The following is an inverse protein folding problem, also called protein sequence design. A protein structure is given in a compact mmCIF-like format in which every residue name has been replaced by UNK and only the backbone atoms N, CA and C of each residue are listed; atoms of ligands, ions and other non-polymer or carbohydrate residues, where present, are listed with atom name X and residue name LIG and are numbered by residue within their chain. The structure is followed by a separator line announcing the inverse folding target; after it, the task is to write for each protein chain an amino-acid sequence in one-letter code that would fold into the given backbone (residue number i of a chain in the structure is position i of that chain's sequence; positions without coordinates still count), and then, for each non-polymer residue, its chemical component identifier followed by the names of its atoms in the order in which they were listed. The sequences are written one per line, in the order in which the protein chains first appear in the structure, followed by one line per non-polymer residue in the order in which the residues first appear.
data_IF_950740665869
#
_entry.id   IF_950740665869
#
_cell.length_a   1.000
_cell.length_b   1.000
_cell.length_c   1.000
_cell.angle_alpha   90.00
_cell.angle_beta   90.00
_cell.angle_gamma   90.00
#
_symmetry.space_group_name_H-M   'P 1'
#
loop_
_entity.id
_entity.type
_entity.pdbx_description
1 polymer ?
#
# COMPACT_ATOMS: atom_id res chain seq x y z
N UNK A 1 26.02 3.16 -19.61
CA UNK A 1 25.97 1.66 -19.97
C UNK A 1 26.96 0.98 -19.37
N UNK A 2 26.67 0.02 -17.75
CA UNK A 2 27.37 -0.65 -17.66
C UNK A 2 26.85 -1.94 -18.20
N UNK A 3 27.99 -3.08 -18.46
CA UNK A 3 27.41 -4.34 -19.08
C UNK A 3 26.89 -5.10 -18.23
N UNK A 4 26.23 -5.98 -18.30
CA UNK A 4 24.94 -6.69 -17.74
C UNK A 4 26.57 -7.43 -16.94
N UNK A 5 26.63 -8.18 -15.91
CA UNK A 5 27.79 -9.08 -15.39
C UNK A 5 27.14 -10.61 -15.30
N UNK A 6 27.89 -11.51 -14.77
CA UNK A 6 27.68 -12.43 -14.78
C UNK A 6 26.06 -13.03 -13.91
N UNK A 7 26.15 -11.83 -12.46
CA UNK A 7 25.70 -12.05 -11.30
C UNK A 7 24.11 -11.62 -12.01
N UNK A 8 24.23 -10.98 -13.07
CA UNK A 8 22.43 -10.36 -13.31
C UNK A 8 22.17 -10.99 -13.97
N UNK A 9 22.81 -11.87 -14.62
CA UNK A 9 22.40 -13.30 -15.58
C UNK A 9 21.95 -14.18 -14.51
N UNK A 10 22.87 -14.69 -13.78
CA UNK A 10 22.27 -15.72 -12.94
C UNK A 10 20.94 -15.16 -11.71
N UNK A 11 20.75 -14.12 -11.89
CA UNK A 11 19.17 -13.58 -11.04
C UNK A 11 18.22 -13.99 -11.80
N UNK A 12 18.27 -13.23 -13.39
CA UNK A 12 17.56 -13.69 -14.31
C UNK A 12 17.40 -14.94 -14.62
N UNK A 13 18.68 -16.15 -14.79
CA UNK A 13 18.19 -17.10 -15.17
C UNK A 13 17.50 -17.53 -14.12
N UNK A 14 17.50 -17.59 -12.41
CA UNK A 14 16.91 -18.17 -11.38
C UNK A 14 15.71 -17.82 -11.43
N UNK A 15 15.19 -16.13 -11.85
CA UNK A 15 13.64 -15.85 -12.67
C UNK A 15 12.98 -17.33 -13.58
N UNK A 16 13.93 -17.23 -14.28
CA UNK A 16 13.01 -18.09 -15.50
C UNK A 16 13.17 -19.60 -15.12
N UNK A 17 14.37 -20.14 -14.06
CA UNK A 17 13.81 -21.52 -13.73
C UNK A 17 12.09 -21.72 -12.31
N UNK A 18 12.22 -20.12 -11.95
CA UNK A 18 10.85 -20.29 -11.36
C UNK A 18 10.05 -20.34 -11.89
N UNK A 19 9.78 -20.11 -12.81
CA UNK A 19 8.83 -19.94 -13.93
C UNK A 19 8.72 -21.60 -15.05
N UNK A 20 9.57 -21.80 -15.13
CA UNK A 20 9.96 -23.33 -15.64
C UNK A 20 9.08 -24.41 -14.60
N UNK A 21 9.57 -24.32 -13.39
CA UNK A 21 9.10 -25.28 -11.93
C UNK A 21 7.78 -24.94 -11.42
N UNK A 22 7.09 -24.14 -12.00
CA UNK A 22 5.28 -23.84 -12.18
C UNK A 22 4.92 -24.30 -13.59
N UNK A 23 5.54 -25.12 -14.42
CA UNK A 23 5.17 -25.82 -15.30
C UNK A 23 4.81 -24.59 -17.08
N UNK A 24 5.59 -23.08 -16.62
CA UNK A 24 5.08 -22.55 -17.00
C UNK A 24 6.65 -22.21 -19.07
N UNK A 25 6.28 -22.02 -20.14
CA UNK A 25 7.31 -21.76 -20.66
C UNK A 25 7.65 -20.39 -21.48
N UNK A 26 8.67 -20.36 -21.62
CA UNK A 26 9.57 -18.98 -21.68
C UNK A 26 9.60 -18.50 -23.38
N UNK A 27 8.75 -17.93 -23.72
CA UNK A 27 8.60 -17.39 -25.70
C UNK A 27 9.09 -16.74 -25.79
N UNK A 28 9.58 -15.86 -25.22
CA UNK A 28 10.53 -14.85 -25.38
C UNK A 28 11.44 -14.23 -24.57
N UNK A 29 12.36 -13.76 -24.78
CA UNK A 29 13.98 -12.91 -23.98
C UNK A 29 14.39 -11.85 -25.37
N UNK A 30 14.42 -10.82 -23.72
CA UNK A 30 14.84 -9.61 -24.66
C UNK A 30 16.03 -9.02 -23.99
N UNK A 31 17.15 -8.41 -24.76
CA UNK A 31 18.11 -8.19 -23.62
C UNK A 31 18.17 -6.41 -23.69
N UNK A 32 17.58 -5.42 -23.02
CA UNK A 32 17.58 -4.13 -22.68
C UNK A 32 18.52 -3.71 -22.46
N UNK A 33 19.05 -2.16 -22.77
CA UNK A 33 20.23 -1.32 -22.44
C UNK A 33 20.71 -1.85 -20.97
N UNK A 34 19.83 -1.59 -20.12
CA UNK A 34 19.73 -1.69 -18.55
C UNK A 34 19.28 -2.75 -18.15
N UNK A 35 18.25 -3.29 -19.06
CA UNK A 35 17.74 -4.40 -18.32
C UNK A 35 17.12 -6.02 -18.87
N UNK A 36 17.18 -7.23 -18.20
CA UNK A 36 16.70 -8.14 -18.98
C UNK A 36 15.23 -8.53 -18.98
N UNK A 37 14.78 -8.45 -19.84
CA UNK A 37 13.04 -8.79 -19.93
C UNK A 37 13.07 -10.14 -20.81
N UNK A 38 11.56 -11.14 -20.51
CA UNK A 38 11.12 -12.27 -21.15
C UNK A 38 9.47 -12.30 -20.90
N UNK A 39 9.14 -13.54 -21.28
CA UNK A 39 7.78 -13.70 -21.44
C UNK A 39 7.41 -15.06 -21.50
N UNK A 40 6.34 -15.80 -20.32
CA UNK A 40 6.15 -16.41 -19.92
C UNK A 40 4.57 -16.94 -20.14
N UNK A 41 4.47 -18.06 -20.58
CA UNK A 41 3.06 -18.52 -20.56
C UNK A 41 2.91 -20.24 -19.92
N UNK A 42 1.74 -20.83 -20.23
CA UNK A 42 1.26 -22.05 -19.77
C UNK A 42 0.84 -22.53 -21.60
N UNK A 43 1.30 -23.55 -21.41
CA UNK A 43 1.16 -24.87 -22.73
C UNK A 43 -0.85 -24.19 -23.32
N UNK A 44 -1.06 -24.37 -22.67
CA UNK A 44 -2.85 -24.25 -22.60
C UNK A 44 -3.13 -22.43 -22.95
N UNK A 45 -4.39 -22.44 -24.19
CA UNK A 45 -4.77 -21.17 -24.70
C UNK A 45 -5.49 -21.13 -23.50
N UNK A 46 -5.59 -19.50 -23.34
CA UNK A 46 -6.41 -19.17 -22.36
C UNK A 46 -6.41 -18.10 -21.32
N UNK A 47 -4.76 -18.13 -20.86
CA UNK A 47 -3.62 -17.41 -19.85
C UNK A 47 -3.16 -16.65 -20.52
N UNK A 48 -3.22 -15.18 -20.20
CA UNK A 48 -2.46 -13.96 -20.41
C UNK A 48 -0.76 -14.66 -20.09
N UNK A 49 0.15 -14.53 -20.69
CA UNK A 49 1.48 -14.16 -20.60
C UNK A 49 1.81 -13.43 -19.12
N UNK A 50 2.10 -14.10 -18.61
CA UNK A 50 3.36 -13.12 -17.25
C UNK A 50 4.85 -12.63 -18.17
N UNK A 51 4.91 -11.28 -18.26
CA UNK A 51 6.11 -10.70 -18.54
C UNK A 51 6.50 -10.11 -17.31
N UNK A 52 8.24 -10.56 -17.22
CA UNK A 52 9.11 -10.60 -16.39
C UNK A 52 10.11 -9.35 -16.87
N UNK A 53 10.91 -8.58 -15.42
CA UNK A 53 11.21 -7.81 -16.23
C UNK A 53 12.78 -7.54 -14.98
N UNK A 54 14.48 -8.28 -15.01
CA UNK A 54 15.18 -7.47 -14.31
C UNK A 54 15.90 -6.73 -14.52
N UNK A 55 15.83 -5.52 -13.39
CA UNK A 55 16.26 -4.40 -13.81
C UNK A 55 17.66 -4.05 -13.16
N UNK A 56 18.87 -4.81 -13.25
CA UNK A 56 20.19 -4.37 -12.38
C UNK A 56 20.67 -3.22 -11.81
N UNK A 57 20.11 -2.14 -11.92
CA UNK A 57 20.42 -0.73 -11.66
C UNK A 57 19.51 -0.30 -10.66
N UNK A 58 18.91 -0.60 -10.11
CA UNK A 58 17.63 -0.71 -9.45
C UNK A 58 17.50 -2.02 -8.24
N UNK A 59 17.76 -3.12 -9.22
CA UNK A 59 18.00 -4.21 -8.02
C UNK A 59 16.23 -4.48 -7.71
N UNK A 60 15.64 -4.28 -9.18
CA UNK A 60 14.33 -4.88 -8.66
C UNK A 60 13.34 -5.67 -10.05
N UNK A 61 12.85 -6.43 -9.50
CA UNK A 61 12.08 -7.48 -10.27
C UNK A 61 10.26 -6.39 -10.31
N UNK A 62 10.14 -6.75 -11.76
CA UNK A 62 8.87 -6.76 -12.24
C UNK A 62 8.25 -7.80 -12.77
N UNK A 63 6.81 -7.86 -12.71
CA UNK A 63 5.94 -8.84 -13.04
C UNK A 63 4.78 -8.29 -13.46
N UNK A 64 4.42 -8.58 -14.67
CA UNK A 64 3.20 -7.91 -15.25
C UNK A 64 2.17 -9.06 -16.55
N UNK A 65 1.22 -8.80 -15.99
CA UNK A 65 -0.04 -9.36 -17.14
C UNK A 65 -0.70 -8.55 -17.85
N UNK A 66 -0.39 -8.58 -19.39
CA UNK A 66 -1.53 -7.91 -19.79
C UNK A 66 -2.79 -8.88 -19.87
N UNK A 67 -3.95 -8.14 -19.51
CA UNK A 67 -5.45 -8.56 -19.98
C UNK A 67 -6.53 -8.12 -21.18
N UNK A 68 -6.43 -6.88 -21.35
CA UNK A 68 -7.61 -6.77 -22.49
C UNK A 68 -7.44 -5.27 -22.66
N UNK A 69 -7.52 -4.87 -24.03
CA UNK A 69 -7.89 -3.59 -24.26
C UNK A 69 -9.39 -2.87 -24.03
N UNK A 70 -9.33 -2.00 -23.40
CA UNK A 70 -10.83 -1.84 -23.03
C UNK A 70 -11.80 -0.76 -24.10
N UNK A 71 -13.28 -0.64 -24.19
CA UNK A 71 -13.91 -0.22 -24.75
C UNK A 71 -13.21 1.58 -24.03
N UNK A 72 -13.78 2.54 -24.63
CA UNK A 72 -13.39 3.74 -24.55
C UNK A 72 -14.64 4.49 -23.28
N UNK A 73 -16.08 4.59 -23.63
CA UNK A 73 -17.27 4.28 -22.75
C UNK A 73 -16.93 3.79 -21.08
N UNK A 74 -16.62 2.07 -21.60
CA UNK A 74 -16.23 1.99 -20.27
C UNK A 74 -15.33 1.87 -19.10
N UNK A 75 -14.65 2.89 -19.29
CA UNK A 75 -12.73 2.99 -18.75
C UNK A 75 -13.39 3.90 -17.31
N UNK A 76 -14.72 4.58 -17.36
CA UNK A 76 -14.84 5.41 -15.84
C UNK A 76 -15.18 4.39 -14.66
N UNK A 77 -16.13 3.54 -15.21
CA UNK A 77 -16.51 2.39 -14.36
C UNK A 77 -15.31 1.28 -14.59
N UNK A 78 -14.21 1.14 -15.08
CA UNK A 78 -13.38 0.51 -14.92
C UNK A 78 -12.32 0.93 -13.86
N UNK A 79 -12.16 2.44 -14.21
CA UNK A 79 -11.27 2.65 -13.18
C UNK A 79 -11.69 2.63 -11.87
N UNK A 80 -13.31 2.79 -11.91
CA UNK A 80 -13.69 2.61 -10.02
C UNK A 80 -13.38 1.31 -9.52
N UNK A 81 -13.79 0.50 -10.28
CA UNK A 81 -13.53 -1.49 -10.10
C UNK A 81 -12.29 -1.58 -9.50
N UNK A 82 -10.95 -1.09 -10.68
CA UNK A 82 -9.87 -1.50 -10.51
C UNK A 82 -9.14 -0.88 -9.16
N UNK A 83 -9.88 0.64 -8.67
CA UNK A 83 -9.37 1.09 -7.20
C UNK A 83 -10.00 0.26 -6.24
N UNK A 84 -10.75 -0.24 -6.59
CA UNK A 84 -11.64 -0.89 -5.41
C UNK A 84 -10.96 -2.60 -5.35
N UNK A 85 -10.47 -3.25 -6.42
CA UNK A 85 -9.54 -4.25 -6.65
C UNK A 85 -8.55 -3.96 -5.82
N UNK A 86 -8.03 -2.69 -5.83
CA UNK A 86 -6.70 -2.82 -5.37
C UNK A 86 -6.59 -2.30 -4.02
N UNK A 87 -7.04 -1.65 -3.38
CA UNK A 87 -7.48 -1.21 -1.84
C UNK A 87 -7.25 -2.91 -1.01
N UNK A 88 -7.59 -3.98 -1.80
CA UNK A 88 -7.45 -5.49 -0.81
C UNK A 88 -6.06 -5.82 -1.90
N UNK A 89 -5.19 -5.07 -2.20
CA UNK A 89 -4.37 -6.33 -2.85
C UNK A 89 -2.92 -5.27 -1.76
N UNK A 90 -1.74 -6.30 -1.65
CA UNK A 90 -0.93 -6.01 -0.73
C UNK A 90 0.46 -6.10 -1.82
N UNK A 91 0.65 -7.02 -2.44
CA UNK A 91 2.20 -6.91 -3.59
C UNK A 91 2.26 -6.24 -4.89
N UNK A 92 0.68 -6.34 -5.35
CA UNK A 92 0.10 -6.06 -6.61
C UNK A 92 -0.44 -5.06 -6.87
N UNK A 93 -0.80 -4.48 -8.03
CA UNK A 93 -2.17 -3.69 -8.05
C UNK A 93 -2.30 -3.63 -9.80
N UNK A 94 -3.68 -3.74 -10.21
CA UNK A 94 -4.17 -3.11 -11.57
C UNK A 94 -3.94 -1.48 -11.61
N UNK A 95 -3.32 -1.72 -13.14
CA UNK A 95 -3.43 -0.19 -13.32
C UNK A 95 -3.84 -0.18 -15.12
N UNK A 96 -4.47 1.02 -15.88
CA UNK A 96 -4.58 0.82 -17.22
C UNK A 96 -3.41 1.34 -17.44
N UNK A 97 -2.38 0.59 -19.17
CA UNK A 97 -1.25 1.30 -18.97
C UNK A 97 -1.32 2.42 -19.97
N UNK A 98 -0.34 3.23 -19.73
CA UNK A 98 -0.42 4.59 -20.34
C UNK A 98 -0.31 4.50 -21.89
N UNK A 99 -1.31 5.42 -22.25
CA UNK A 99 -1.40 6.02 -23.65
C UNK A 99 -2.11 4.58 -24.52
N UNK A 100 -2.40 3.68 -23.62
CA UNK A 100 -3.39 2.54 -24.09
C UNK A 100 -4.43 2.53 -23.56
N UNK A 101 -5.63 1.57 -23.64
CA UNK A 101 -6.82 1.00 -22.55
C UNK A 101 -6.34 -0.34 -22.20
N UNK A 102 -5.38 -0.45 -22.02
CA UNK A 102 -5.37 -2.01 -22.04
C UNK A 102 -4.93 -2.18 -20.19
N UNK A 103 -5.59 -3.19 -19.46
CA UNK A 103 -5.37 -3.16 -18.52
C UNK A 103 -4.34 -3.80 -18.30
N UNK A 104 -3.76 -3.88 -17.03
CA UNK A 104 -2.30 -4.66 -16.67
C UNK A 104 -2.79 -4.42 -15.02
N UNK A 105 -2.04 -6.04 -14.78
CA UNK A 105 -1.44 -6.72 -13.07
C UNK A 105 -0.24 -6.30 -13.26
N UNK A 106 0.41 -5.44 -12.62
CA UNK A 106 1.54 -5.16 -11.98
C UNK A 106 1.85 -5.69 -10.88
N UNK A 107 2.98 -6.39 -10.87
CA UNK A 107 3.51 -6.78 -8.80
C UNK A 107 5.31 -6.49 -8.97
N UNK A 108 5.83 -6.56 -8.33
CA UNK A 108 7.37 -6.41 -7.96
C UNK A 108 8.18 -6.83 -6.60
N UNK A 109 9.53 -6.63 -6.56
CA UNK A 109 10.20 -7.10 -5.89
C UNK A 109 11.43 -6.33 -5.49
N UNK A 110 12.52 -6.20 -4.39
CA UNK A 110 13.75 -6.12 -4.53
C UNK A 110 14.77 -7.48 -4.21
N UNK A 111 15.52 -7.63 -5.36
CA UNK A 111 16.48 -8.36 -4.93
C UNK A 111 17.91 -7.67 -3.67
N UNK A 112 17.58 -8.27 -2.37
CA UNK A 112 18.43 -8.27 -1.52
C UNK A 112 19.65 -8.89 -1.63
N UNK A 113 21.02 -8.61 -1.24
CA UNK A 113 22.00 -9.10 -0.74
C UNK A 113 22.49 -9.71 -2.23
N UNK A 114 22.58 -9.40 -3.35
CA UNK A 114 22.91 -10.29 -4.83
C UNK A 114 22.28 -11.07 -5.08
N UNK A 115 21.32 -11.90 -4.57
CA UNK A 115 20.68 -12.96 -5.38
C UNK A 115 19.34 -13.22 -5.40
N UNK A 116 18.79 -14.21 -5.98
CA UNK A 116 17.44 -14.19 -5.73
C UNK A 116 17.01 -15.28 -4.69
N UNK A 117 16.15 -14.47 -3.57
CA UNK A 117 14.88 -15.45 -2.68
C UNK A 117 13.85 -16.48 -3.65
N UNK A 118 14.32 -17.23 -4.42
CA UNK A 118 13.53 -18.12 -5.27
C UNK A 118 12.01 -18.20 -4.38
N UNK A 119 12.09 -18.82 -3.32
CA UNK A 119 10.79 -19.15 -2.03
C UNK A 119 9.84 -17.83 -2.50
N UNK A 120 10.57 -16.32 -2.80
CA UNK A 120 9.59 -15.25 -1.94
C UNK A 120 9.10 -14.66 -3.14
N UNK A 121 10.38 -14.81 -4.64
CA UNK A 121 9.77 -14.67 -6.32
C UNK A 121 8.72 -15.84 -6.43
N UNK A 122 8.85 -17.09 -6.05
CA UNK A 122 7.93 -17.96 -6.03
C UNK A 122 6.35 -17.73 -5.50
N UNK A 123 6.44 -17.28 -4.43
CA UNK A 123 5.61 -16.69 -3.73
C UNK A 123 4.37 -15.83 -4.84
N UNK A 124 5.34 -14.88 -4.58
CA UNK A 124 5.11 -13.42 -5.50
C UNK A 124 4.25 -13.65 -6.93
N UNK A 125 5.06 -15.03 -7.43
CA UNK A 125 4.64 -15.15 -8.95
C UNK A 125 3.43 -16.31 -8.73
N UNK A 126 2.71 -17.25 -7.89
CA UNK A 126 1.89 -17.07 -7.34
C UNK A 126 0.61 -16.43 -6.91
N UNK A 127 0.99 -15.35 -6.72
CA UNK A 127 0.10 -13.95 -5.83
C UNK A 127 -0.26 -13.52 -7.45
N UNK A 128 0.29 -13.04 -8.57
CA UNK A 128 0.23 -12.55 -9.43
C UNK A 128 -0.73 -13.38 -10.07
N UNK A 129 -0.10 -14.70 -10.49
CA UNK A 129 -1.08 -16.12 -11.05
C UNK A 129 -2.41 -15.93 -10.75
N UNK A 130 -2.43 -16.02 -9.33
CA UNK A 130 -3.99 -16.19 -8.35
C UNK A 130 -5.22 -14.69 -8.41
N UNK A 131 -4.73 -13.94 -8.59
CA UNK A 131 -4.82 -12.60 -8.28
C UNK A 131 -5.88 -12.51 -9.76
N UNK A 132 -5.07 -12.71 -11.14
CA UNK A 132 -5.17 -12.45 -12.61
C UNK A 132 -5.79 -13.90 -12.52
N UNK A 133 -6.45 -14.90 -12.07
CA UNK A 133 -7.17 -16.02 -12.35
C UNK A 133 -8.66 -15.29 -11.48
N UNK A 134 -8.97 -14.81 -10.42
CA UNK A 134 -9.25 -14.13 -9.36
C UNK A 134 -10.21 -13.02 -10.44
N UNK A 135 -9.43 -12.44 -10.78
CA UNK A 135 -10.12 -10.42 -10.84
C UNK A 135 -10.18 -10.63 -12.22
N UNK A 136 -9.52 -11.19 -13.74
CA UNK A 136 -9.38 -10.87 -14.71
C UNK A 136 -10.89 -11.43 -15.58
N UNK A 137 -11.54 -12.46 -14.62
CA UNK A 137 -13.23 -12.76 -15.06
C UNK A 137 -13.99 -11.54 -14.73
N UNK A 138 -13.85 -11.25 -13.38
CA UNK A 138 -14.27 -9.69 -13.45
C UNK A 138 -14.22 -8.52 -14.23
N UNK A 139 -13.33 -8.45 -14.21
CA UNK A 139 -13.23 -6.87 -15.25
C UNK A 139 -13.49 -7.77 -16.50
N UNK A 140 -13.61 -8.39 -16.62
CA UNK A 140 -14.18 -9.32 -18.34
C UNK A 140 -15.92 -8.98 -18.10
N UNK A 141 -16.35 -9.13 -17.18
CA UNK A 141 -18.04 -8.75 -17.36
C UNK A 141 -18.32 -7.87 -17.04
N UNK A 142 -17.72 -6.30 -16.85
CA UNK A 142 -17.76 -4.84 -17.12
C UNK A 142 -17.26 -4.27 -18.36
N UNK A 143 -16.31 -5.65 -19.02
CA UNK A 143 -16.85 -5.23 -21.07
C UNK A 143 -17.30 -5.80 -21.33
N UNK A 144 -17.80 -6.87 -21.15
CA UNK A 144 -19.06 -7.89 -22.27
C UNK A 144 -20.42 -7.68 -21.57
N UNK A 145 -20.76 -7.02 -20.75
CA UNK A 145 -22.00 -6.83 -19.70
C UNK A 145 -22.05 -5.66 -19.23
N UNK A 146 -23.72 -4.71 -19.68
CA UNK A 146 -23.98 -3.74 -18.51
C UNK A 146 -23.77 -3.95 -17.27
N UNK A 147 -23.18 -4.95 -16.25
CA UNK A 147 -23.39 -4.97 -15.24
C UNK A 147 -22.31 -3.66 -14.67
N UNK A 148 -22.81 -3.39 -13.48
CA UNK A 148 -22.52 -2.07 -12.86
C UNK A 148 -21.37 -2.65 -11.71
N UNK A 149 -20.48 -1.42 -11.46
CA UNK A 149 -19.17 -2.39 -10.66
C UNK A 149 -20.01 -2.69 -9.26
N UNK A 150 -21.03 -2.52 -8.93
CA UNK A 150 -21.85 -2.58 -7.05
C UNK A 150 -21.86 -4.28 -7.49
N UNK A 151 -22.76 -4.58 -8.68
CA UNK A 151 -23.38 -5.71 -8.86
C UNK A 151 -22.42 -6.77 -8.74
N UNK A 152 -20.74 -6.45 -9.55
CA UNK A 152 -19.98 -7.10 -9.60
C UNK A 152 -19.06 -7.54 -8.70
N UNK A 153 -18.88 -5.98 -7.58
CA UNK A 153 -18.67 -7.05 -6.48
C UNK A 153 -19.17 -7.67 -5.27
N UNK A 154 -20.81 -7.43 -5.65
CA UNK A 154 -21.44 -7.77 -4.48
C UNK A 154 -21.64 -9.72 -5.06
N UNK A 155 -21.42 -9.95 -6.32
CA UNK A 155 -20.97 -11.18 -6.76
C UNK A 155 -19.88 -11.92 -6.01
N UNK A 156 -18.68 -10.67 -6.09
CA UNK A 156 -17.22 -11.43 -5.46
C UNK A 156 -17.55 -11.90 -4.18
N UNK A 157 -18.08 -11.03 -3.33
CA UNK A 157 -18.48 -10.93 -1.81
C UNK A 157 -19.31 -12.34 -1.49
N UNK A 158 -20.30 -12.85 -2.73
CA UNK A 158 -21.29 -13.60 -2.58
C UNK A 158 -20.30 -14.87 -2.56
N UNK A 159 -18.98 -15.18 -3.49
CA UNK A 159 -18.72 -16.28 -4.24
C UNK A 159 -17.34 -16.41 -3.09
N UNK A 160 -17.00 -15.27 -2.47
CA UNK A 160 -15.86 -15.74 -1.20
C UNK A 160 -16.85 -16.13 -0.04
N UNK A 161 -17.90 -15.32 0.07
CA UNK A 161 -18.52 -15.97 1.45
C UNK A 161 -18.90 -17.50 1.66
N UNK A 162 -19.01 -18.04 -0.14
CA UNK A 162 -19.57 -19.08 -0.20
C UNK A 162 -18.47 -20.10 0.00
N UNK A 163 -17.42 -20.00 -0.37
CA UNK A 163 -16.07 -20.67 0.06
C UNK A 163 -15.21 -20.34 0.94
N UNK A 164 -16.07 -19.80 2.20
CA UNK A 164 -15.17 -19.53 3.23
C UNK A 164 -15.51 -20.29 4.50
N UNK A 165 -14.59 -21.00 5.27
CA UNK A 165 -14.64 -22.02 6.35
C UNK A 165 -16.05 -21.19 7.27
N UNK A 166 -16.56 -22.38 7.89
CA UNK A 166 -17.67 -22.16 8.46
C UNK A 166 -17.44 -21.22 9.80
N UNK A 167 -16.00 -21.06 10.29
CA UNK A 167 -15.85 -20.74 11.54
C UNK A 167 -15.33 -19.03 11.39
N UNK A 168 -15.25 -18.58 9.63
CA UNK A 168 -15.47 -17.33 9.59
C UNK A 168 -16.80 -16.64 9.09
N UNK A 169 -17.95 -17.02 9.15
CA UNK A 169 -19.25 -16.75 9.30
C UNK A 169 -19.91 -17.36 10.17
N UNK A 170 -21.03 -16.19 10.29
CA UNK A 170 -22.07 -15.90 11.93
C UNK A 170 -22.73 -17.03 11.57
N UNK A 171 -23.40 -17.06 12.61
CA UNK A 171 -24.45 -18.22 12.55
C UNK A 171 -25.44 -18.10 11.08
N UNK A 172 -25.73 -16.93 10.85
CA UNK A 172 -26.87 -16.47 9.88
C UNK A 172 -26.03 -16.66 8.17
N UNK A 173 -24.72 -17.27 7.81
CA UNK A 173 -24.43 -17.49 6.60
C UNK A 173 -23.90 -16.00 6.26
N UNK A 174 -23.55 -15.43 7.03
CA UNK A 174 -22.80 -13.56 6.77
C UNK A 174 -21.27 -14.01 7.07
N UNK A 175 -20.51 -13.08 6.52
CA UNK A 175 -19.02 -12.73 6.71
C UNK A 175 -19.66 -12.03 8.27
N UNK A 176 -18.41 -12.64 9.15
CA UNK A 176 -18.31 -11.95 10.43
C UNK A 176 -17.49 -10.33 9.98
N UNK A 177 -18.21 -9.40 9.54
CA UNK A 177 -18.20 -8.08 9.93
C UNK A 177 -16.95 -7.76 10.84
N UNK A 178 -16.08 -7.31 10.66
CA UNK A 178 -15.08 -6.39 12.13
C UNK A 178 -16.02 -5.59 12.37
N UNK A 179 -16.63 -5.63 13.71
CA UNK A 179 -17.38 -4.93 14.23
C UNK A 179 -17.18 -3.56 14.03
N UNK A 180 -17.70 -2.96 13.40
CA UNK A 180 -17.45 -1.30 12.84
C UNK A 180 -17.03 -0.53 14.12
N UNK A 181 -15.67 -0.44 14.01
CA UNK A 181 -15.06 0.54 14.82
C UNK A 181 -16.04 1.77 15.06
N UNK A 182 -16.50 2.27 16.37
CA UNK A 182 -16.85 3.15 16.44
C UNK A 182 -16.24 4.50 15.64
N UNK A 183 -17.18 5.09 14.84
CA UNK A 183 -16.55 6.09 13.57
C UNK A 183 -15.78 6.99 15.03
N UNK A 184 -14.44 7.35 14.92
CA UNK A 184 -13.82 7.99 15.26
C UNK A 184 -14.22 9.49 15.43
N UNK A 185 -14.70 10.41 16.99
CA UNK A 185 -14.52 11.49 16.82
C UNK A 185 -14.13 12.60 15.99
N UNK A 186 -13.10 12.52 15.34
CA UNK A 186 -12.01 13.08 14.09
C UNK A 186 -12.41 12.81 13.15
N UNK A 187 -11.62 13.78 12.32
CA UNK A 187 -11.49 14.04 10.66
C UNK A 187 -9.90 13.43 10.65
N UNK A 188 -9.68 11.96 9.64
CA UNK A 188 -7.90 12.32 8.62
C UNK A 188 -8.02 12.89 7.74
N UNK A 189 -7.15 13.80 7.60
CA UNK A 189 -7.25 14.13 6.28
C UNK A 189 -6.14 13.05 5.34
N UNK A 190 -5.71 12.96 4.19
CA UNK A 190 -4.83 12.29 3.73
C UNK A 190 -4.95 12.86 2.18
N UNK A 191 -3.68 12.97 1.71
CA UNK A 191 -3.99 13.62 0.29
C UNK A 191 -2.91 12.04 -0.90
N UNK A 192 -3.47 11.47 -1.69
CA UNK A 192 -2.71 10.52 -2.80
C UNK A 192 -2.31 11.46 -3.71
N UNK A 193 -2.85 12.77 -3.76
CA UNK A 193 -2.31 13.26 -5.26
C UNK A 193 -0.76 14.19 -4.95
N UNK A 194 -0.42 14.24 -3.37
CA UNK A 194 0.30 15.43 -3.28
C UNK A 194 1.61 14.87 -2.27
N UNK A 195 2.73 13.78 -2.78
CA UNK A 195 3.75 13.09 -2.00
C UNK A 195 4.01 13.75 -0.99
N UNK A 196 4.38 15.28 -0.77
CA UNK A 196 4.58 15.80 0.70
C UNK A 196 3.87 16.04 2.06
N UNK A 197 2.27 16.03 0.97
CA UNK A 197 1.29 16.09 1.95
C UNK A 197 0.87 15.13 3.11
N UNK A 198 1.07 15.71 4.86
CA UNK A 198 1.16 15.15 5.86
C UNK A 198 -0.04 14.29 6.06
N UNK A 199 -0.44 13.37 6.29
CA UNK A 199 -1.75 12.62 6.96
C UNK A 199 -1.97 13.21 8.42
N UNK A 200 -2.62 13.35 8.65
CA UNK A 200 -3.01 14.22 9.54
C UNK A 200 -4.44 14.54 10.34
N UNK A 201 -4.68 14.28 11.47
CA UNK A 201 -6.17 14.86 12.48
C UNK A 201 -7.00 16.16 12.30
N UNK A 202 -8.07 16.64 12.29
CA UNK A 202 -9.13 17.79 12.68
C UNK A 202 -9.76 17.06 13.55
N UNK A 203 -10.03 17.87 14.67
CA UNK A 203 -10.94 17.94 15.91
C UNK A 203 -10.74 17.05 17.40
N UNK A 204 -9.48 16.45 17.10
CA UNK A 204 -9.01 16.29 18.29
C UNK A 204 -8.85 16.80 19.42
N UNK A 205 -8.37 18.36 19.22
CA UNK A 205 -8.20 19.89 19.75
C UNK A 205 -9.29 19.82 20.71
N UNK A 206 -10.45 19.31 20.13
CA UNK A 206 -11.86 19.40 20.49
C UNK A 206 -12.62 18.77 21.90
N UNK A 207 -11.64 17.52 22.01
CA UNK A 207 -11.61 16.60 22.98
C UNK A 207 -10.23 16.62 23.32
N UNK A 208 -9.51 17.64 23.68
CA UNK A 208 -8.35 18.23 24.84
C UNK A 208 -7.36 17.17 24.45
N UNK A 209 -7.03 16.68 23.49
CA UNK A 209 -6.13 15.62 22.72
C UNK A 209 -5.07 16.67 21.37
N UNK A 210 -4.10 16.30 21.52
CA UNK A 210 -3.40 16.63 20.52
C UNK A 210 -3.39 16.22 18.97
N UNK A 211 -3.44 17.10 18.36
CA UNK A 211 -3.90 16.83 16.85
C UNK A 211 -2.47 15.81 16.53
N UNK A 212 -2.60 14.34 15.54
CA UNK A 212 -1.69 13.60 15.41
C UNK A 212 -1.59 13.90 14.11
N UNK A 213 -0.23 13.96 13.44
CA UNK A 213 0.40 14.33 12.40
C UNK A 213 1.43 13.26 11.58
N UNK A 214 1.47 12.42 10.56
CA UNK A 214 2.34 11.62 10.54
C UNK A 214 2.47 11.75 8.74
N UNK A 215 4.06 11.69 8.79
CA UNK A 215 4.27 12.01 6.87
C UNK A 215 3.56 11.15 6.01
N UNK A 216 2.98 11.37 4.97
CA UNK A 216 2.57 11.03 3.69
C UNK A 216 3.26 9.14 3.28
N UNK A 217 4.48 9.14 3.77
CA UNK A 217 4.99 8.47 2.95
C UNK A 217 5.19 7.16 3.91
N UNK A 218 5.89 7.93 5.05
CA UNK A 218 6.13 6.99 6.46
C UNK A 218 5.93 5.39 6.76
N UNK A 219 4.75 5.11 5.85
CA UNK A 219 3.90 3.59 6.05
C UNK A 219 3.58 3.57 4.81
N UNK A 220 3.45 3.56 3.23
CA UNK A 220 3.26 3.77 2.73
C UNK A 220 1.40 4.33 2.24
N UNK A 221 1.20 4.47 1.66
CA UNK A 221 -0.33 5.04 0.88
C UNK A 221 -1.53 4.68 2.20
N UNK A 222 -1.96 3.60 2.78
CA UNK A 222 -3.13 2.73 3.03
C UNK A 222 -3.47 2.38 4.03
N UNK A 223 -2.10 3.04 5.41
CA UNK A 223 -1.80 2.57 7.06
C UNK A 223 -1.72 3.57 7.64
N UNK A 224 -1.06 5.09 6.83
CA UNK A 224 -1.43 6.07 7.96
C UNK A 224 -2.93 6.68 8.82
N UNK A 225 -3.71 6.19 8.34
CA UNK A 225 -5.25 6.24 9.54
C UNK A 225 -5.58 5.92 10.04
N UNK A 226 -5.17 4.22 10.07
CA UNK A 226 -5.47 3.10 10.88
C UNK A 226 -4.30 3.60 12.05
N UNK A 227 -2.91 3.80 12.06
CA UNK A 227 -2.19 3.78 12.91
C UNK A 227 -2.65 5.23 14.14
N UNK A 228 -3.27 6.51 13.04
CA UNK A 228 -3.44 7.14 13.98
C UNK A 228 -4.80 7.11 15.16
N UNK A 229 -5.98 6.34 14.94
CA UNK A 229 -6.79 5.35 15.00
C UNK A 229 -6.14 4.77 16.44
N UNK A 230 -5.15 3.63 15.88
CA UNK A 230 -4.72 3.34 17.21
C UNK A 230 -3.87 3.78 18.16
N UNK A 231 -3.48 5.21 17.73
CA UNK A 231 -2.41 6.03 19.01
C UNK A 231 -3.61 6.43 19.46
N UNK A 232 -4.61 7.15 18.76
CA UNK A 232 -5.94 7.86 19.69
C UNK A 232 -6.33 6.43 20.95
N UNK A 233 -6.81 5.50 20.46
CA UNK A 233 -7.17 4.64 21.24
C UNK A 233 -6.52 4.05 22.32
N UNK A 234 -5.05 4.31 21.95
CA UNK A 234 -3.78 4.46 23.06
C UNK A 234 -3.79 5.14 24.18
N UNK A 235 -3.77 6.46 23.66
CA UNK A 235 -3.63 7.78 24.26
C UNK A 235 -4.69 7.68 25.57
N UNK A 236 -6.00 7.68 24.89
CA UNK A 236 -7.25 7.61 25.08
C UNK A 236 -7.39 7.44 26.65
N UNK A 237 -6.59 5.78 26.85
CA UNK A 237 -6.95 5.40 28.22
C UNK A 237 -6.11 6.11 29.30
N UNK A 238 -6.47 6.10 30.45
CA UNK A 238 -6.26 6.41 31.63
C UNK A 238 -4.92 6.48 32.22
N UNK A 239 -4.76 5.23 32.07
CA UNK A 239 -3.31 4.27 32.06
C UNK A 239 -2.54 5.06 31.40
N UNK A 240 -2.29 5.47 30.60
CA UNK A 240 -1.35 6.35 29.35
C UNK A 240 -1.37 7.66 29.46
N UNK A 241 -1.98 8.06 30.00
CA UNK A 241 -2.27 9.78 30.34
C UNK A 241 -1.07 10.47 30.91
N UNK A 242 -0.47 10.08 31.53
CA UNK A 242 1.11 10.21 31.72
C UNK A 242 1.96 10.10 30.53
N UNK A 243 1.77 9.72 29.13
CA UNK A 243 2.91 9.43 27.99
C UNK A 243 2.32 10.90 27.36
N UNK A 244 1.37 10.89 27.21
CA UNK A 244 0.79 12.23 26.58
C UNK A 244 1.21 13.82 27.37
N UNK A 245 1.02 13.73 28.45
CA UNK A 245 1.92 15.02 29.45
C UNK A 245 3.55 14.81 29.11
N UNK A 246 3.90 13.30 29.03
CA UNK A 246 5.53 13.18 28.64
C UNK A 246 5.77 14.05 27.46
N UNK A 247 4.78 13.49 26.53
CA UNK A 247 5.13 14.24 25.10
C UNK A 247 5.18 15.81 24.52
N UNK A 248 3.72 16.31 25.69
CA UNK A 248 4.17 17.50 25.69
C UNK A 248 4.76 18.20 26.24
N UNK A 249 5.48 17.90 27.45
CA UNK A 249 6.72 18.34 28.00
C UNK A 249 7.73 18.35 27.02
N UNK A 250 8.08 17.52 26.20
CA UNK A 250 9.33 17.71 25.44
C UNK A 250 9.84 16.09 25.04
N UNK A 251 9.20 15.18 25.93
CA UNK A 251 9.88 13.51 25.84
C UNK A 251 9.14 13.25 24.32
N UNK A 252 10.13 12.19 23.64
CA UNK A 252 9.86 11.05 22.44
C UNK A 252 9.36 10.08 23.33
N UNK A 253 8.03 9.63 23.20
CA UNK A 253 7.32 8.48 23.79
C UNK A 253 7.73 7.28 22.42
N UNK A 254 7.94 6.27 22.85
CA UNK A 254 7.97 4.94 21.87
C UNK A 254 7.46 4.00 21.84
N UNK A 255 6.57 3.49 21.20
CA UNK A 255 5.18 2.16 21.12
C UNK A 255 5.88 1.59 20.15
N UNK A 256 5.23 0.22 20.23
CA UNK A 256 5.40 -0.93 19.11
C UNK A 256 4.00 -1.44 18.97
N UNK A 257 3.62 -2.13 17.59
CA UNK A 257 2.58 -3.07 17.35
C UNK A 257 1.81 -3.58 18.47
N UNK A 258 2.59 -4.50 19.31
CA UNK A 258 2.07 -5.05 20.39
C UNK A 258 1.48 -3.96 21.59
N UNK A 259 1.68 -2.83 21.55
CA UNK A 259 1.38 -1.17 22.15
C UNK A 259 0.00 -1.20 21.95
N UNK A 260 0.03 -0.62 20.98
CA UNK A 260 -1.03 -0.09 19.65
C UNK A 260 -2.16 -1.32 19.44
N UNK A 261 -2.07 -2.26 19.17
CA UNK A 261 -2.66 -3.34 18.96
C UNK A 261 -2.74 -4.83 19.46
N UNK A 262 -2.34 -5.00 20.58
CA UNK A 262 -2.38 -6.03 21.55
C UNK A 262 -3.32 -7.25 21.21
N UNK A 263 -3.57 -7.50 19.80
CA UNK A 263 -4.07 -8.63 19.48
C UNK A 263 -3.67 -8.83 17.48
N UNK A 264 -2.51 -7.71 17.57
CA UNK A 264 -2.36 -8.36 15.85
C UNK A 264 -1.61 -9.70 16.06
N UNK A 265 -1.80 -10.38 14.66
CA UNK A 265 -1.43 -11.68 14.66
C UNK A 265 -0.12 -11.69 14.21
N UNK A 266 0.42 -10.59 13.73
CA UNK A 266 1.56 -9.96 12.45
C UNK A 266 1.81 -8.69 13.32
N UNK A 267 2.32 -8.85 14.39
CA UNK A 267 2.94 -7.09 14.25
C UNK A 267 4.28 -6.54 14.01
N UNK A 268 4.29 -5.39 13.25
CA UNK A 268 5.27 -5.07 12.24
C UNK A 268 6.62 -4.42 12.87
N UNK A 269 7.84 -4.81 12.91
CA UNK A 269 8.79 -4.42 13.92
C UNK A 269 9.13 -3.42 13.87
N UNK A 270 8.50 -2.41 13.39
CA UNK A 270 8.64 -0.95 13.40
C UNK A 270 8.53 -0.22 15.01
N UNK A 271 9.10 0.73 15.65
CA UNK A 271 9.03 1.36 16.36
C UNK A 271 8.29 2.69 16.07
N UNK A 272 6.89 3.29 16.50
CA UNK A 272 6.58 4.21 16.28
C UNK A 272 7.21 5.21 17.49
N UNK A 273 7.57 6.63 17.27
CA UNK A 273 7.81 8.01 17.83
C UNK A 273 6.70 8.92 17.78
N UNK A 274 6.64 9.30 19.30
CA UNK A 274 5.36 10.15 19.04
C UNK A 274 6.51 11.61 19.80
N UNK A 275 6.30 12.52 19.29
CA UNK A 275 7.32 13.70 19.65
C UNK A 275 6.22 14.87 19.25
N UNK A 276 6.35 15.79 19.91
CA UNK A 276 5.21 17.12 20.53
C UNK A 276 6.39 18.16 19.10
N UNK A 277 5.33 18.56 18.17
CA UNK A 277 6.03 19.86 17.25
C UNK A 277 5.17 20.95 17.33
N UNK A 278 5.56 22.17 16.86
CA UNK A 278 5.30 23.74 17.25
C UNK A 278 4.65 23.95 15.49
N UNK A 279 3.88 24.83 15.62
CA UNK A 279 3.33 25.36 14.44
C UNK A 279 4.27 26.11 13.42
N UNK A 280 5.32 26.16 13.90
CA UNK A 280 6.69 26.53 13.18
C UNK A 280 7.06 25.60 12.58
N UNK A 281 6.93 24.36 12.53
CA UNK A 281 7.38 23.21 11.88
C UNK A 281 6.51 22.91 10.45
N UNK A 282 7.13 22.88 9.72
CA UNK A 282 6.87 23.09 8.05
C UNK A 282 6.02 22.39 7.97
N UNK A 283 5.92 20.44 8.53
CA UNK A 283 4.60 19.23 8.38
C UNK A 283 3.39 19.97 8.92
N UNK A 284 3.61 21.03 10.07
CA UNK A 284 2.61 21.54 10.77
C UNK A 284 1.76 22.65 9.64
N UNK A 285 2.45 23.37 9.08
CA UNK A 285 2.14 23.94 8.23
C UNK A 285 1.52 23.75 6.71
N UNK A 286 2.10 22.70 5.96
CA UNK A 286 1.16 22.22 5.14
C UNK A 286 0.36 21.69 5.57
N UNK A 287 0.16 21.15 6.65
CA UNK A 287 -1.14 19.95 7.07
C UNK A 287 -2.59 21.45 7.53
N UNK A 288 -2.14 22.02 7.81
CA UNK A 288 -3.51 23.24 8.14
C UNK A 288 -3.17 24.44 7.32
N UNK A 289 -2.58 24.59 6.41
CA UNK A 289 -2.33 25.83 5.57
C UNK A 289 -2.24 27.48 6.60
N UNK A 290 -1.24 26.60 7.37
CA UNK A 290 -1.09 28.28 8.12
C UNK A 290 0.06 29.19 7.41
N UNK A 291 -0.12 30.11 6.94
CA UNK A 291 0.06 31.73 6.56
C UNK A 291 0.78 32.69 7.58
N UNK A 292 0.07 32.20 8.56
CA UNK A 292 0.16 33.17 9.81
C UNK A 292 -0.04 32.75 11.83
N UNK A 293 0.69 33.03 12.34
CA UNK A 293 0.79 32.41 13.67
C UNK A 293 -1.18 32.69 13.84
N UNK A 294 -1.71 33.34 14.16
CA UNK A 294 -3.12 33.77 13.83
C UNK A 294 -4.22 32.65 13.41
N UNK A 295 -3.79 31.75 12.45
CA UNK A 295 -4.44 30.98 11.55
C UNK A 295 -4.91 30.22 12.30
N UNK A 296 -4.26 29.39 13.67
CA UNK A 296 -4.28 28.26 14.61
C UNK A 296 -5.12 28.55 15.94
N UNK A 297 -5.84 27.97 16.31
CA UNK A 297 -6.25 28.15 17.39
C UNK A 297 -5.57 27.91 18.86
N UNK A 298 -5.25 28.95 19.64
CA UNK A 298 -4.00 28.70 20.99
C UNK A 298 -4.00 27.53 21.83
N UNK A 299 -5.45 26.59 21.53
CA UNK A 299 -5.14 25.60 22.64
C UNK A 299 -4.54 24.18 21.49
N UNK A 300 -4.18 24.36 20.33
CA UNK A 300 -4.00 23.28 19.30
C UNK A 300 -2.79 23.40 19.85
N UNK A 301 -2.26 21.86 19.93
CA UNK A 301 -0.83 21.50 19.74
C UNK A 301 -0.64 20.04 18.82
N UNK A 302 0.52 19.70 18.58
CA UNK A 302 0.61 18.72 17.46
C UNK A 302 1.37 17.94 18.13
N UNK A 303 1.25 16.67 17.73
CA UNK A 303 2.12 15.26 17.98
C UNK A 303 2.74 14.74 16.27
N UNK A 304 3.86 14.61 16.32
CA UNK A 304 4.24 13.73 14.87
C UNK A 304 4.50 12.67 15.40
N UNK A 305 3.94 11.92 14.31
CA UNK A 305 4.44 10.00 14.23
C UNK A 305 5.25 9.90 13.51
N UNK A 306 6.46 8.99 13.71
CA UNK A 306 7.43 8.78 12.96
C UNK A 306 8.13 7.30 13.13
N UNK A 307 9.06 6.83 12.36
CA UNK A 307 9.54 5.77 12.77
C UNK A 307 10.95 5.88 13.27
N UNK A 308 11.60 5.01 13.85
CA UNK A 308 12.96 5.15 14.80
C UNK A 308 13.60 5.17 13.61
N UNK A 309 14.67 5.51 13.21
CA UNK A 309 15.26 5.76 12.78
C UNK A 309 14.92 6.17 10.99
N UNK A 310 14.46 6.74 10.92
CA UNK A 310 13.54 8.08 9.62
C UNK A 310 13.88 9.44 10.27
N UNK A 311 15.01 9.63 10.00
CA UNK A 311 15.61 10.83 10.13
C UNK A 311 15.26 12.26 9.50
N UNK A 312 14.96 11.69 8.30
CA UNK A 312 14.81 13.01 7.43
C UNK A 312 13.33 13.12 7.64
N UNK A 313 12.26 12.60 7.83
CA UNK A 313 10.52 12.93 8.40
C UNK A 313 11.08 14.40 9.45
N UNK A 314 12.21 14.19 10.42
CA UNK A 314 12.56 15.04 11.32
C UNK A 314 12.73 16.61 10.69
N UNK A 315 12.53 16.71 10.00
CA UNK A 315 13.39 17.97 9.70
C UNK A 315 12.42 18.95 8.72
N UNK A 316 12.69 20.20 8.91
CA UNK A 316 11.88 21.27 7.95
C UNK A 316 12.13 21.19 6.26
N UNK A 317 13.40 20.86 5.89
CA UNK A 317 13.63 20.70 4.55
C UNK A 317 13.28 19.59 3.86
N UNK A 318 12.99 18.42 4.14
CA UNK A 318 12.02 17.27 4.07
C UNK A 318 10.52 18.35 3.24
N UNK A 319 10.14 18.51 3.88
CA UNK A 319 8.32 19.68 3.66
C UNK A 319 8.75 20.53 2.74
N UNK A 320 9.53 21.58 3.01
CA UNK A 320 10.04 22.79 2.24
C UNK A 320 9.98 22.47 0.82
N UNK A 321 10.68 21.42 0.46
CA UNK A 321 11.28 21.12 -0.53
C UNK A 321 11.06 20.31 -1.58
N UNK A 322 10.34 18.68 -1.02
CA UNK A 322 10.06 17.53 -1.17
C UNK A 322 11.28 16.62 -1.49
N UNK A 323 11.27 15.26 -1.57
CA UNK A 323 12.40 15.00 -1.77
C UNK A 323 13.08 14.97 -3.08
N UNK A 324 14.31 15.50 -3.34
CA UNK A 324 15.36 16.52 -4.11
C UNK A 324 15.57 14.48 -4.43
N UNK A 325 15.49 14.25 -5.27
CA UNK A 325 16.04 12.43 -5.60
C UNK A 325 16.85 13.04 -6.58
#
# INVERSE_FOLDING_TARGET
MEKLNSKDKQIYDDMKQCFVDLGMKIIKEENLPDALRGMSTFEYPGYGGVEFIFVPSHNIIDLSMRYADFQRDKLPALYELLNLINLNMVNSHFCVEPNSRIVLLRSGMNVTGYFLNKIDFKTLLGQVLAAAHTFFPLIAKLQLNDQTVQSIMEELIKVSISQMPPEFLEPNGKMNEPKKSVEPPFIVHACADMPAFPTHTHGLTELGMPEFLIDHLAFGGNQNGGRINASYDYFTKPENKGKLEAIKNGETVKLKDPDLMPSCEYPDPHVYCYRRVYPEFEMVKLAYCIESPDDIDPAMWFVQIYVEGDDFALTDEYYKGGIKW
#
